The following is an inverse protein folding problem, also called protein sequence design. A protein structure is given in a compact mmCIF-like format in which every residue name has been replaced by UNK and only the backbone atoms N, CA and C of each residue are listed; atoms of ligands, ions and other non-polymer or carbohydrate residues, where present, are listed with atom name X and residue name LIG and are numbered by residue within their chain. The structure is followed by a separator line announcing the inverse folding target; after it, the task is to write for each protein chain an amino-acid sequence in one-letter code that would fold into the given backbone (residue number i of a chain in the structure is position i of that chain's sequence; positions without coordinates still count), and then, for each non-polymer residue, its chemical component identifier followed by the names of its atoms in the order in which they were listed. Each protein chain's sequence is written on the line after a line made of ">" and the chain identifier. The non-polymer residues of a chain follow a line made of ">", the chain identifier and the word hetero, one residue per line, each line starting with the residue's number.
data_IF_693139945924
#
_entry.id   IF_693139945924
#
_cell.length_a   1.000
_cell.length_b   1.000
_cell.length_c   1.000
_cell.angle_alpha   90.00
_cell.angle_beta   90.00
_cell.angle_gamma   90.00
#
_symmetry.space_group_name_H-M   'P 1'
#
loop_
_entity.id
_entity.type
_entity.pdbx_description
1 polymer ?
#
# COMPACT_ATOMS: atom_id res chain seq x y z
N UNK A 1 47.47 6.63 28.25
CA UNK A 1 46.63 6.86 27.28
C UNK A 1 45.88 5.71 27.02
N UNK A 2 44.39 5.30 27.23
CA UNK A 2 44.18 4.02 26.87
C UNK A 2 44.26 3.98 24.96
N UNK A 3 44.38 2.84 24.59
CA UNK A 3 44.28 2.21 23.17
C UNK A 3 43.38 1.99 22.82
N UNK A 4 42.80 3.11 22.03
CA UNK A 4 41.60 2.68 21.11
C UNK A 4 41.61 1.50 20.28
N UNK A 5 40.62 0.50 20.60
CA UNK A 5 40.91 -0.42 19.58
C UNK A 5 40.45 -0.02 18.07
N UNK A 6 40.81 -0.46 17.47
CA UNK A 6 40.30 -0.01 16.07
C UNK A 6 38.71 -0.88 15.61
N UNK A 7 39.07 -2.08 15.79
CA UNK A 7 37.91 -3.00 15.92
C UNK A 7 37.17 -2.24 16.50
N UNK A 8 36.62 -1.40 17.45
CA UNK A 8 35.26 -0.70 17.81
C UNK A 8 34.84 -0.27 17.09
N UNK A 9 35.29 0.68 16.35
CA UNK A 9 35.20 1.72 15.56
C UNK A 9 34.54 1.23 14.00
N UNK A 10 34.79 -0.12 13.71
CA UNK A 10 34.72 -0.87 12.34
C UNK A 10 33.10 -1.43 12.81
N UNK A 11 32.80 -2.44 14.17
CA UNK A 11 31.34 -2.85 14.77
C UNK A 11 30.67 -1.44 14.76
N UNK A 12 31.11 -0.25 15.44
CA UNK A 12 30.30 0.87 15.49
C UNK A 12 29.92 1.15 13.90
N UNK A 13 30.53 0.93 12.78
CA UNK A 13 30.26 1.70 11.83
C UNK A 13 29.46 0.31 11.10
N UNK A 14 29.67 -0.97 11.20
CA UNK A 14 28.94 -1.49 10.79
C UNK A 14 27.75 -1.96 11.37
N UNK A 15 27.40 -1.38 12.65
CA UNK A 15 25.90 -1.49 13.68
C UNK A 15 25.12 -0.25 12.83
N UNK A 16 25.38 0.94 12.49
CA UNK A 16 24.84 2.20 12.51
C UNK A 16 24.34 1.79 10.72
N UNK A 17 25.62 1.13 9.94
CA UNK A 17 25.12 0.37 8.45
C UNK A 17 24.12 -0.18 8.47
N UNK A 18 23.81 -1.20 9.11
CA UNK A 18 22.79 -2.12 9.37
C UNK A 18 21.49 -1.06 9.73
N UNK A 19 21.61 -0.61 11.03
CA UNK A 19 20.80 0.54 11.28
C UNK A 19 19.90 0.98 10.28
N UNK A 20 20.79 1.54 9.35
CA UNK A 20 20.25 2.28 8.49
C UNK A 20 19.41 1.74 7.37
N UNK A 21 19.73 0.22 7.31
CA UNK A 21 18.77 -0.98 6.21
C UNK A 21 17.83 -1.55 6.80
N UNK A 22 17.37 -0.93 8.39
CA UNK A 22 16.34 -1.20 8.94
C UNK A 22 14.86 -0.80 8.23
N UNK A 23 13.94 -1.31 7.34
CA UNK A 23 12.74 -1.25 6.95
C UNK A 23 11.85 -0.08 7.87
N UNK A 24 11.68 0.80 7.49
CA UNK A 24 10.86 1.91 8.01
C UNK A 24 9.41 1.48 7.89
N UNK A 25 8.47 1.10 8.99
CA UNK A 25 7.37 0.97 8.99
C UNK A 25 6.59 1.92 8.54
N UNK A 26 6.56 2.31 7.57
CA UNK A 26 5.91 3.70 6.68
C UNK A 26 4.33 3.74 7.53
N UNK A 27 3.60 4.01 8.39
CA UNK A 27 2.39 3.67 8.89
C UNK A 27 1.33 4.89 7.58
N UNK A 28 0.29 4.10 6.76
CA UNK A 28 -0.30 4.89 6.08
C UNK A 28 -1.45 5.77 7.14
N UNK A 29 -2.20 6.84 5.78
CA UNK A 29 -3.41 7.26 6.84
C UNK A 29 -4.30 6.73 6.26
N UNK A 30 -6.14 6.35 7.08
CA UNK A 30 -7.09 5.90 6.05
C UNK A 30 -8.10 6.51 6.45
N UNK A 31 -8.88 6.49 5.65
CA UNK A 31 -10.55 6.74 6.48
C UNK A 31 -11.45 5.98 6.92
N UNK A 32 -11.63 6.64 8.44
CA UNK A 32 -12.26 5.79 9.27
C UNK A 32 -13.84 6.45 9.47
N UNK A 33 -14.79 5.70 9.16
CA UNK A 33 -16.32 5.96 9.40
C UNK A 33 -16.60 5.54 11.05
N UNK A 34 -15.70 4.17 11.86
CA UNK A 34 -16.05 3.61 13.36
C UNK A 34 -16.24 4.62 14.16
N UNK A 35 -17.23 4.37 15.02
CA UNK A 35 -17.37 5.01 16.14
C UNK A 35 -15.91 5.46 17.07
N UNK A 36 -15.29 4.81 16.91
CA UNK A 36 -13.89 4.84 17.37
C UNK A 36 -12.97 6.24 16.56
N UNK A 37 -12.91 6.57 15.50
CA UNK A 37 -12.44 7.47 14.83
C UNK A 37 -13.29 8.78 15.33
N UNK A 38 -13.55 9.29 16.14
CA UNK A 38 -13.90 10.78 16.48
C UNK A 38 -12.88 11.57 17.15
N UNK A 39 -12.83 12.38 17.25
CA UNK A 39 -13.16 13.71 15.96
C UNK A 39 -12.89 13.73 14.36
N UNK A 40 -11.56 12.80 14.41
CA UNK A 40 -10.85 13.64 12.95
C UNK A 40 -11.07 12.34 11.81
N UNK A 41 -12.03 11.13 11.99
CA UNK A 41 -12.55 10.61 10.63
C UNK A 41 -11.32 9.99 9.96
N UNK A 42 -10.74 9.84 10.60
CA UNK A 42 -8.70 9.62 10.31
C UNK A 42 -8.21 8.16 11.03
N UNK A 43 -7.64 7.27 10.78
CA UNK A 43 -6.55 6.20 11.31
C UNK A 43 -5.54 6.33 10.89
N UNK A 44 -4.27 5.56 11.07
CA UNK A 44 -3.22 5.08 10.68
C UNK A 44 -2.60 3.77 11.07
N UNK A 45 -2.59 3.37 9.87
CA UNK A 45 -2.05 1.94 10.38
C UNK A 45 -1.11 0.88 8.68
N UNK A 46 -1.20 0.15 8.72
CA UNK A 46 0.06 -0.43 8.10
C UNK A 46 -0.81 -0.48 6.79
N UNK A 47 -2.79 -0.91 6.89
CA UNK A 47 -3.60 -1.26 5.75
C UNK A 47 -4.74 -0.95 6.16
N UNK A 48 -5.60 -0.10 5.19
CA UNK A 48 -6.42 0.28 5.08
C UNK A 48 -7.93 -0.80 4.62
N UNK A 49 -9.01 -1.08 5.20
CA UNK A 49 -9.94 -1.63 5.08
C UNK A 49 -10.88 -0.66 4.93
N UNK A 50 -11.98 -1.36 4.09
CA UNK A 50 -13.17 -0.79 3.33
C UNK A 50 -14.32 -2.18 3.33
N UNK A 51 -15.18 -2.17 3.74
CA UNK A 51 -16.34 -2.80 3.31
C UNK A 51 -17.79 -2.81 3.76
N UNK A 52 -18.80 -3.64 3.40
CA UNK A 52 -20.15 -3.32 3.30
C UNK A 52 -20.64 -4.57 4.69
N UNK A 53 -21.56 -3.85 5.72
CA UNK A 53 -22.11 -4.61 6.37
C UNK A 53 -23.23 -5.42 5.91
N UNK A 54 -23.41 -7.00 6.01
CA UNK A 54 -24.86 -8.05 5.81
C UNK A 54 -25.92 -6.90 6.65
N UNK A 55 -25.81 -6.39 7.64
CA UNK A 55 -27.12 -6.20 8.73
C UNK A 55 -28.12 -5.20 7.54
N UNK A 56 -27.21 -4.18 7.31
CA UNK A 56 -27.44 -3.05 6.82
C UNK A 56 -27.26 -2.66 5.37
N UNK A 57 -26.59 -3.04 5.10
CA UNK A 57 -25.96 -2.63 3.77
C UNK A 57 -24.54 -1.22 3.82
N UNK A 58 -24.59 -0.89 5.17
CA UNK A 58 -23.93 0.56 5.24
C UNK A 58 -21.99 -0.47 5.21
N UNK A 59 -21.46 1.22 4.30
CA UNK A 59 -20.24 1.33 3.81
C UNK A 59 -18.90 1.68 5.38
N UNK A 60 -18.47 0.49 6.10
CA UNK A 60 -17.48 1.13 6.76
C UNK A 60 -16.61 0.83 6.29
N UNK A 61 -15.65 1.84 7.09
CA UNK A 61 -14.10 2.37 6.29
C UNK A 61 -13.16 2.28 8.02
N UNK A 62 -12.09 1.74 7.97
CA UNK A 62 -11.37 1.97 9.55
C UNK A 62 -9.82 1.17 8.92
N UNK A 63 -9.15 1.31 10.06
CA UNK A 63 -7.52 0.53 10.07
C UNK A 63 -8.02 -0.73 10.17
N UNK A 64 -6.80 -1.60 9.68
CA UNK A 64 -6.57 -2.89 9.98
C UNK A 64 -4.70 -3.27 10.15
N UNK A 65 -4.65 -4.56 10.69
CA UNK A 65 -3.35 -4.75 10.91
C UNK A 65 -2.85 -5.86 9.98
N UNK A 66 -3.38 -6.24 9.20
CA UNK A 66 -3.19 -7.67 8.29
C UNK A 66 -4.01 -7.48 7.31
N UNK A 67 -3.30 -7.48 5.20
CA UNK A 67 -3.44 -7.62 4.49
C UNK A 67 -4.26 -8.67 4.17
N UNK A 68 -5.78 -8.96 4.16
CA UNK A 68 -6.05 -10.33 3.98
C UNK A 68 -7.00 -10.07 2.40
N UNK A 69 -6.81 -9.26 2.15
CA UNK A 69 -7.09 -8.82 0.39
C UNK A 69 -8.68 -8.85 0.32
N UNK A 70 -9.53 -8.95 -0.29
CA UNK A 70 -10.77 -8.57 -0.93
C UNK A 70 -11.43 -10.40 -0.41
N UNK A 71 -12.61 -10.36 0.33
CA UNK A 71 -13.07 -11.30 1.36
C UNK A 71 -14.85 -10.94 0.92
N UNK A 72 -15.36 -12.25 0.48
CA UNK A 72 -17.05 -12.23 0.85
C UNK A 72 -17.47 -12.77 1.87
N UNK A 73 -18.22 -12.64 2.42
CA UNK A 73 -19.03 -12.80 3.43
C UNK A 73 -18.63 -13.56 4.74
N UNK A 74 -17.49 -12.66 4.46
CA UNK A 74 -16.61 -12.94 6.16
C UNK A 74 -17.35 -12.34 7.66
N UNK A 75 -18.01 -13.18 8.35
CA UNK A 75 -18.60 -13.35 9.61
C UNK A 75 -19.81 -12.01 9.57
N UNK A 76 -19.39 -11.08 9.75
CA UNK A 76 -20.22 -9.46 10.03
C UNK A 76 -19.83 -8.73 8.41
N UNK A 77 -19.46 -9.11 7.66
CA UNK A 77 -18.77 -8.15 6.25
C UNK A 77 -19.86 -8.98 5.24
N UNK A 78 -20.44 -8.40 3.76
CA UNK A 78 -21.08 -9.24 3.01
C UNK A 78 -19.84 -9.20 2.22
N UNK A 79 -19.06 -7.73 1.76
CA UNK A 79 -18.12 -8.04 1.16
C UNK A 79 -16.48 -7.07 2.12
N UNK A 80 -15.72 -7.25 2.37
CA UNK A 80 -14.18 -6.14 2.89
C UNK A 80 -12.98 -6.07 2.02
N UNK A 81 -12.63 -5.64 1.76
CA UNK A 81 -10.96 -5.23 1.02
C UNK A 81 -10.07 -4.56 1.88
N UNK A 82 -8.60 -5.07 1.84
CA UNK A 82 -7.89 -4.48 2.44
C UNK A 82 -6.84 -3.58 1.07
N UNK A 83 -6.32 -2.62 1.47
CA UNK A 83 -5.34 -1.98 0.88
C UNK A 83 -3.97 -1.13 1.75
N UNK A 84 -3.44 -0.93 0.97
CA UNK A 84 -1.60 -0.68 1.45
C UNK A 84 -1.60 1.00 1.01
N UNK A 85 -2.42 1.50 0.32
CA UNK A 85 -2.16 3.37 0.10
C UNK A 85 -3.13 4.20 0.90
N UNK A 86 -1.92 5.44 0.89
CA UNK A 86 -2.78 6.26 1.87
C UNK A 86 -4.22 6.76 1.45
N UNK A 87 -5.06 6.69 2.31
CA UNK A 87 -6.42 7.09 1.56
C UNK A 87 -7.24 5.85 0.59
N UNK A 88 -6.40 5.15 0.51
CA UNK A 88 -7.24 3.96 -0.70
C UNK A 88 -8.44 3.17 -0.36
N UNK A 89 -9.15 3.32 0.90
CA UNK A 89 -10.50 2.69 1.38
C UNK A 89 -11.81 3.25 0.95
N UNK A 90 -11.44 3.58 -0.27
CA UNK A 90 -12.73 3.92 -0.68
C UNK A 90 -13.62 3.04 -1.03
N UNK A 91 -14.61 3.77 -1.45
CA UNK A 91 -15.99 3.18 -1.96
C UNK A 91 -15.98 2.48 -3.54
N UNK A 92 -15.33 3.05 -4.09
CA UNK A 92 -14.76 3.00 -5.04
C UNK A 92 -13.62 1.86 -5.54
N UNK A 93 -12.58 1.47 -4.94
CA UNK A 93 -12.00 1.09 -4.43
C UNK A 93 -12.99 -0.57 -3.84
N UNK A 94 -13.72 -0.99 -3.42
CA UNK A 94 -14.50 -1.64 -2.43
C UNK A 94 -15.13 -2.32 -4.01
N UNK A 95 -15.52 -1.55 -5.22
CA UNK A 95 -16.95 -2.42 -6.51
C UNK A 95 -16.00 -2.28 -7.40
N UNK A 96 -14.68 -2.27 -7.41
CA UNK A 96 -13.69 -2.51 -8.97
C UNK A 96 -13.03 -4.26 -7.64
N UNK A 97 -12.75 -4.13 -6.92
CA UNK A 97 -12.10 -5.20 -6.41
C UNK A 97 -12.92 -6.03 -5.88
N UNK A 98 -14.02 -6.38 -5.99
CA UNK A 98 -15.02 -7.12 -5.39
C UNK A 98 -15.62 -7.76 -6.61
N UNK A 99 -15.24 -7.22 -7.82
CA UNK A 99 -15.87 -7.28 -9.27
C UNK A 99 -14.98 -8.78 -9.45
N UNK A 100 -13.29 -8.26 -9.29
CA UNK A 100 -12.34 -9.19 -9.75
C UNK A 100 -12.45 -10.41 -9.76
N UNK A 101 -12.56 -10.01 -8.37
CA UNK A 101 -12.67 -11.95 -7.68
C UNK A 101 -13.18 -12.72 -7.80
N UNK A 102 -14.80 -12.13 -8.78
CA UNK A 102 -15.91 -13.01 -9.46
C UNK A 102 -14.77 -13.41 -10.27
N UNK A 103 -14.41 -13.13 -10.94
CA UNK A 103 -13.48 -13.46 -12.36
C UNK A 103 -12.39 -14.06 -12.35
N UNK A 104 -12.16 -14.62 -10.74
CA UNK A 104 -10.81 -15.42 -10.76
C UNK A 104 -11.13 -16.71 -10.09
N UNK A 105 -12.40 -16.81 -9.36
CA UNK A 105 -12.73 -18.08 -8.55
C UNK A 105 -14.14 -18.65 -9.88
N UNK A 106 -14.07 -18.21 -11.05
CA UNK A 106 -15.08 -18.62 -12.32
C UNK A 106 -14.00 -19.93 -12.90
N UNK A 107 -13.80 -20.86 -12.88
CA UNK A 107 -14.14 -22.02 -13.87
C UNK A 107 -14.11 -21.50 -15.54
N UNK A 108 -13.02 -22.49 -16.06
CA UNK A 108 -13.05 -22.02 -17.42
C UNK A 108 -14.50 -22.48 -18.42
N UNK A 109 -15.03 -21.18 -18.36
CA UNK A 109 -15.79 -20.85 -19.34
C UNK A 109 -16.67 -19.25 -19.43
N UNK A 110 -16.33 -19.20 -20.93
CA UNK A 110 -16.77 -18.25 -21.61
C UNK A 110 -16.52 -16.55 -20.89
N UNK A 111 -15.92 -16.26 -21.69
CA UNK A 111 -15.73 -14.68 -21.91
C UNK A 111 -16.74 -14.20 -23.28
N UNK A 112 -18.05 -13.34 -22.80
CA UNK A 112 -18.52 -12.90 -24.10
C UNK A 112 -17.67 -12.33 -25.36
N UNK A 113 -17.42 -12.40 -26.45
CA UNK A 113 -16.45 -11.84 -27.53
C UNK A 113 -16.55 -10.34 -27.52
N UNK A 114 -15.26 -9.60 -27.55
CA UNK A 114 -15.56 -8.69 -27.72
C UNK A 114 -15.17 -8.43 -29.59
N UNK A 115 -16.26 -8.53 -30.28
CA UNK A 115 -15.65 -7.71 -31.57
C UNK A 115 -17.49 -8.09 -32.24
N UNK A 116 -18.12 -6.80 -32.75
CA UNK A 116 -18.17 -6.09 -33.67
C UNK A 116 -18.83 -4.49 -33.91
N UNK A 117 -18.42 -3.55 -34.84
CA UNK A 117 -18.31 -2.41 -35.28
C UNK A 117 -19.69 -2.26 -36.29
N UNK A 118 -20.53 -1.36 -36.24
CA UNK A 118 -21.41 -1.19 -36.85
C UNK A 118 -23.08 -1.49 -35.99
N UNK A 119 -23.09 -0.71 -35.73
CA UNK A 119 -24.45 0.01 -35.81
C UNK A 119 -25.00 1.43 -34.96
N UNK A 120 -25.49 2.75 -35.68
CA UNK A 120 -26.38 3.96 -34.55
C UNK A 120 -26.99 3.32 -34.21
N UNK A 121 -27.67 3.75 -32.83
CA UNK A 121 -28.38 5.04 -32.08
C UNK A 121 -29.34 4.82 -30.82
N UNK A 122 -29.24 5.67 -30.53
CA UNK A 122 -30.17 6.35 -29.33
C UNK A 122 -29.22 6.20 -27.59
N UNK A 123 -28.96 7.61 -27.39
CA UNK A 123 -28.33 8.21 -26.16
C UNK A 123 -29.27 7.91 -25.22
N UNK A 124 -28.82 7.27 -24.29
CA UNK A 124 -29.26 7.45 -22.48
C UNK A 124 -28.08 7.56 -21.90
N UNK A 125 -28.27 8.29 -21.34
CA UNK A 125 -26.88 8.79 -20.07
C UNK A 125 -27.48 8.30 -19.03
N UNK A 126 -27.59 7.03 -18.01
CA UNK A 126 -28.03 7.17 -16.72
C UNK A 126 -27.28 8.43 -15.93
N UNK A 127 -27.88 9.38 -15.93
CA UNK A 127 -27.46 10.86 -15.03
C UNK A 127 -28.43 10.17 -13.46
N UNK A 128 -27.11 9.53 -12.85
CA UNK A 128 -26.91 9.88 -11.66
C UNK A 128 -26.95 10.81 -11.24
N UNK A 129 -28.45 11.64 -11.21
CA UNK A 129 -28.63 12.66 -10.26
C UNK A 129 -28.04 12.78 -8.69
N UNK A 130 -26.91 13.44 -8.50
CA UNK A 130 -26.21 13.51 -7.46
C UNK A 130 -27.77 15.04 -6.66
N UNK A 131 -28.64 14.05 -5.41
CA UNK A 131 -29.33 15.09 -4.56
C UNK A 131 -28.48 15.45 -3.51
N UNK A 132 -28.30 16.72 -3.07
CA UNK A 132 -27.92 17.89 -2.01
C UNK A 132 -26.39 17.13 -1.59
N UNK A 133 -25.68 18.34 -1.87
CA UNK A 133 -24.45 18.81 -0.54
C UNK A 133 -25.20 19.52 0.52
N UNK A 134 -24.96 19.34 1.67
CA UNK A 134 -24.92 20.49 2.47
C UNK A 134 -23.80 21.44 2.63
N UNK A 135 -23.90 22.54 2.61
CA UNK A 135 -22.33 23.72 2.60
C UNK A 135 -21.20 22.99 3.55
N UNK A 136 -19.90 23.10 3.05
CA UNK A 136 -19.03 22.85 4.39
C UNK A 136 -17.83 23.08 3.36
N UNK A 137 -17.66 24.11 3.16
CA UNK A 137 -16.27 24.80 2.46
C UNK A 137 -14.78 23.80 3.38
N UNK A 138 -14.26 23.32 2.42
CA UNK A 138 -12.74 22.74 2.61
C UNK A 138 -12.19 22.35 1.74
N UNK A 139 -11.53 23.62 1.00
CA UNK A 139 -10.64 23.49 -0.29
C UNK A 139 -9.38 22.93 0.65
N UNK A 140 -8.83 21.70 -0.12
CA UNK A 140 -7.80 20.91 0.13
C UNK A 140 -7.06 20.42 -1.16
N UNK A 141 -6.54 21.67 -2.03
CA UNK A 141 -5.64 20.89 -3.11
C UNK A 141 -4.38 20.17 -2.53
N UNK A 142 -4.83 19.13 -3.26
CA UNK A 142 -3.40 18.08 -3.18
C UNK A 142 -3.63 16.60 -4.02
N UNK A 143 -3.49 17.33 -5.11
CA UNK A 143 -3.31 16.84 -6.27
C UNK A 143 -1.82 16.65 -6.39
N UNK A 144 -1.19 16.17 -6.31
CA UNK A 144 0.39 15.09 -6.27
C UNK A 144 -0.01 13.64 -6.39
N UNK A 145 0.04 14.02 -7.66
CA UNK A 145 0.32 12.00 -8.54
C UNK A 145 0.88 11.23 -7.49
N UNK A 146 0.20 9.75 -7.03
CA UNK A 146 1.10 9.15 -6.45
C UNK A 146 2.38 8.87 -6.80
N UNK A 147 3.51 9.14 -5.79
CA UNK A 147 4.68 8.53 -6.04
C UNK A 147 4.82 7.13 -6.15
N UNK A 148 4.45 6.33 -7.44
CA UNK A 148 5.10 5.49 -7.72
C UNK A 148 6.12 4.40 -7.19
N UNK A 149 6.19 4.36 -5.91
CA UNK A 149 7.87 3.63 -5.59
C UNK A 149 8.05 3.08 -5.85
N UNK A 150 9.35 3.15 -6.73
CA UNK A 150 9.84 2.06 -7.27
C UNK A 150 10.53 1.56 -6.16
N UNK A 151 10.09 0.66 -5.21
CA UNK A 151 10.81 0.09 -4.10
C UNK A 151 11.93 -1.21 -4.94
N UNK A 152 11.19 -1.69 -6.18
CA UNK A 152 12.07 -2.65 -7.17
C UNK A 152 13.51 -1.97 -7.64
N UNK A 153 13.32 -0.56 -7.83
CA UNK A 153 14.87 0.03 -8.51
C UNK A 153 15.71 0.31 -6.89
N UNK A 154 15.20 0.54 -5.98
CA UNK A 154 15.91 0.62 -4.90
C UNK A 154 16.73 -0.23 -4.35
N UNK A 155 16.04 -1.53 -4.65
CA UNK A 155 16.06 -2.80 -4.33
C UNK A 155 17.55 -3.08 -5.08
N UNK A 156 17.54 -2.94 -6.42
CA UNK A 156 18.37 -3.32 -7.45
C UNK A 156 19.23 -2.59 -7.31
N UNK A 157 19.85 -1.32 -6.98
CA UNK A 157 20.85 -0.38 -6.69
C UNK A 157 21.36 -0.34 -5.52
N UNK A 158 20.95 -0.71 -4.23
CA UNK A 158 21.56 -0.93 -2.81
C UNK A 158 22.14 -1.99 -2.76
N UNK A 159 21.52 -3.19 -3.20
CA UNK A 159 22.11 -4.50 -3.33
C UNK A 159 23.26 -4.95 -3.78
N UNK A 160 23.49 -4.20 -4.99
CA UNK A 160 25.17 -4.36 -5.86
C UNK A 160 26.17 -3.67 -5.06
N UNK A 161 25.53 -2.46 -4.69
CA UNK A 161 26.51 -1.39 -4.20
C UNK A 161 27.28 -1.93 -2.81
N UNK A 162 25.90 -2.30 -1.53
CA UNK A 162 26.20 -2.95 -0.39
C UNK A 162 27.56 -3.64 -0.75
N UNK A 163 26.79 -5.21 -1.94
CA UNK A 163 27.96 -6.05 -2.28
C UNK A 163 29.37 -5.84 -2.65
N UNK A 164 29.27 -4.66 -3.21
CA UNK A 164 30.10 -4.05 -3.92
C UNK A 164 31.42 -3.46 -2.75
N UNK A 165 30.65 -2.52 -1.55
CA UNK A 165 31.54 -1.83 -0.31
C UNK A 165 31.92 -3.46 0.56
N UNK A 166 31.04 -4.00 0.65
CA UNK A 166 31.67 -5.32 1.44
C UNK A 166 33.14 -6.25 0.86
N UNK A 167 33.15 -6.42 -0.43
CA UNK A 167 34.22 -6.82 -1.51
C UNK A 167 35.10 -6.09 -1.17
N UNK A 168 34.88 -4.82 -1.48
CA UNK A 168 36.19 -4.01 -1.45
C UNK A 168 36.73 -3.46 -0.13
N UNK A 169 35.87 -3.88 0.87
CA UNK A 169 36.64 -4.10 2.48
C UNK A 169 37.51 -5.36 2.70
N UNK A 170 36.89 -6.19 2.51
CA UNK A 170 37.38 -7.74 2.85
C UNK A 170 39.07 -7.63 1.97
N UNK A 171 38.86 -7.63 0.61
CA UNK A 171 40.11 -6.94 -0.04
C UNK A 171 41.04 -6.21 0.37
N UNK A 172 40.80 -5.11 1.19
CA UNK A 172 41.37 -4.17 1.80
C UNK A 172 41.87 -4.44 3.27
N UNK A 173 41.30 -5.18 3.89
CA UNK A 173 41.52 -5.87 4.93
C UNK A 173 42.23 -7.01 4.75
N UNK A 174 42.07 -7.85 3.74
CA UNK A 174 43.27 -9.11 3.49
C UNK A 174 44.80 -8.41 3.14
N UNK A 175 44.72 -7.27 2.09
CA UNK A 175 46.08 -6.37 1.97
C UNK A 175 47.12 -6.24 2.91
N UNK A 176 46.12 -5.10 3.70
CA UNK A 176 46.46 -4.66 5.25
C UNK A 176 47.90 -5.79 5.77
N UNK A 177 46.99 -6.86 6.10
CA UNK A 177 47.24 -8.04 6.33
C UNK A 177 48.63 -8.52 6.09
N UNK A 178 48.41 -8.56 5.23
CA UNK A 178 50.01 -9.18 4.10
C UNK A 178 50.82 -7.81 3.66
N UNK A 179 50.57 -6.78 4.01
CA UNK A 179 51.55 -6.03 4.01
C UNK A 179 52.45 -5.30 5.34
N UNK A 180 51.74 -5.66 7.18
CA UNK A 180 52.66 -5.86 7.93
C UNK A 180 53.23 -7.19 8.57
#
# INVERSE_FOLDING_TARGET
>A
MPTQDPRQWICFAVIVLLLSFLPRIESIRCYCTDAHCNPYGVCESNVCLVGLLKANNAVIRTCGDEPIGCQRELGRWADLCACDQPFCNTFSYLRSNTRRERGNNGDFGAAPPLSHADDMHEEAPLIFQRVDSPLGEFSSGYDRPPAQSNTNTLVFVLVPLSVGCVIVFIVWINYYRNLC
#
